data_IF_677477273070
#
_entry.id   IF_677477273070
#
_cell.length_a   1.000
_cell.length_b   1.000
_cell.length_c   1.000
_cell.angle_alpha   90.00
_cell.angle_beta   90.00
_cell.angle_gamma   90.00
#
_symmetry.space_group_name_H-M   'P 1'
#
loop_
_entity.id
_entity.type
_entity.pdbx_description
1 polymer ?
#
# COMPACT_ATOMS: atom_id res chain seq x y z
N UNK A 1 -45.17 0.16 -15.34
CA UNK A 1 -43.75 -0.12 -15.78
C UNK A 1 -43.00 1.10 -15.15
N UNK A 2 -42.37 0.94 -14.09
CA UNK A 2 -41.12 1.86 -13.93
C UNK A 2 -40.49 1.85 -14.67
N UNK A 3 -39.91 3.53 -15.03
CA UNK A 3 -38.49 3.48 -15.71
C UNK A 3 -37.27 3.29 -15.02
N UNK A 4 -36.80 2.22 -15.90
CA UNK A 4 -35.07 1.91 -16.38
C UNK A 4 -34.44 3.28 -16.04
N UNK A 5 -33.80 3.72 -14.83
CA UNK A 5 -33.27 4.52 -14.59
C UNK A 5 -31.44 4.03 -14.60
N UNK A 6 -31.07 4.45 -16.47
CA UNK A 6 -29.96 4.01 -16.83
C UNK A 6 -28.93 5.32 -17.56
N UNK A 7 -28.31 5.42 -15.71
CA UNK A 7 -27.28 6.59 -15.68
C UNK A 7 -26.54 5.95 -14.56
N UNK A 8 -25.80 4.99 -14.81
CA UNK A 8 -24.89 4.78 -14.33
C UNK A 8 -24.00 4.05 -15.44
N UNK A 9 -22.81 4.66 -15.36
CA UNK A 9 -21.40 4.61 -16.23
C UNK A 9 -20.66 4.19 -15.83
N UNK A 10 -20.65 3.83 -14.59
CA UNK A 10 -19.70 3.82 -13.37
C UNK A 10 -19.67 2.20 -13.74
N UNK A 11 -18.39 1.68 -13.69
CA UNK A 11 -17.74 0.37 -13.26
C UNK A 11 -18.12 -0.13 -11.93
N UNK A 12 -18.24 0.32 -10.87
CA UNK A 12 -18.95 0.03 -9.53
C UNK A 12 -20.10 0.26 -9.37
N UNK A 13 -20.86 0.15 -8.49
CA UNK A 13 -22.13 0.23 -7.62
C UNK A 13 -21.85 0.32 -6.61
N UNK A 14 -22.83 1.41 -5.62
CA UNK A 14 -22.49 1.76 -4.25
C UNK A 14 -23.48 0.67 -3.48
N UNK A 15 -22.96 0.52 -2.03
CA UNK A 15 -23.58 -0.32 -1.57
C UNK A 15 -23.97 0.46 -0.25
N UNK A 16 -24.09 0.29 0.90
CA UNK A 16 -24.37 0.75 2.79
C UNK A 16 -23.25 1.18 2.85
N UNK A 17 -23.66 2.65 3.72
CA UNK A 17 -22.58 2.99 4.39
C UNK A 17 -21.72 2.98 5.14
N UNK A 18 -20.52 3.03 5.88
CA UNK A 18 -19.42 2.68 6.70
C UNK A 18 -19.87 3.04 7.95
N UNK A 19 -20.37 4.08 8.33
CA UNK A 19 -21.24 4.93 9.26
C UNK A 19 -19.81 6.19 9.75
N UNK A 20 -18.95 6.14 8.77
CA UNK A 20 -17.98 7.58 8.80
C UNK A 20 -18.11 8.32 7.15
N UNK A 21 -19.50 8.41 6.28
CA UNK A 21 -19.65 9.52 5.63
C UNK A 21 -19.15 8.71 4.35
N UNK A 22 -17.89 7.55 4.41
CA UNK A 22 -17.77 6.83 3.13
C UNK A 22 -18.79 5.22 3.23
N UNK A 23 -19.13 4.77 1.61
CA UNK A 23 -19.96 3.66 1.36
C UNK A 23 -18.85 2.47 1.18
N UNK A 24 -19.55 1.26 1.01
CA UNK A 24 -19.24 0.53 0.22
C UNK A 24 -19.16 0.53 -1.66
N UNK A 25 -18.81 0.18 -1.60
CA UNK A 25 -18.73 -0.34 -3.39
C UNK A 25 -18.46 -1.74 -3.51
N UNK A 26 -19.17 -2.35 -4.84
CA UNK A 26 -18.65 -3.50 -5.70
C UNK A 26 -18.46 -3.25 -6.68
N UNK A 27 -17.46 -3.99 -7.54
CA UNK A 27 -17.38 -4.26 -8.92
C UNK A 27 -18.13 -4.90 -9.35
N UNK A 28 -18.79 -4.31 -11.27
CA UNK A 28 -19.68 -5.18 -11.49
C UNK A 28 -19.42 -6.32 -12.51
N UNK A 29 -17.97 -6.85 -12.68
CA UNK A 29 -17.66 -8.02 -13.23
C UNK A 29 -16.95 -8.84 -12.05
N UNK A 30 -17.23 -8.22 -10.64
CA UNK A 30 -16.02 -8.68 -10.07
C UNK A 30 -16.74 -8.34 -8.47
N UNK A 31 -18.24 -8.99 -8.20
CA UNK A 31 -18.75 -8.67 -6.73
C UNK A 31 -18.12 -9.04 -5.86
N UNK A 32 -17.18 -10.14 -5.89
CA UNK A 32 -16.36 -10.73 -4.59
C UNK A 32 -15.31 -10.03 -4.18
N UNK A 33 -15.20 -8.56 -4.72
CA UNK A 33 -14.26 -7.88 -3.97
C UNK A 33 -15.31 -5.98 -3.33
N UNK A 34 -15.03 -6.16 -2.17
CA UNK A 34 -15.33 -4.47 -1.77
C UNK A 34 -14.38 -3.52 -2.02
N UNK A 35 -15.16 -2.53 -1.78
CA UNK A 35 -14.27 -1.32 -2.43
C UNK A 35 -15.00 -0.02 -1.34
N UNK A 36 -14.33 1.02 -0.64
CA UNK A 36 -14.40 2.04 -0.40
C UNK A 36 -14.84 3.03 -0.94
N UNK A 37 -15.95 3.49 -1.40
CA UNK A 37 -16.25 4.72 -1.89
C UNK A 37 -16.57 6.00 -1.13
N UNK A 38 -15.12 6.72 -1.53
CA UNK A 38 -15.18 8.35 -0.45
C UNK A 38 -16.02 9.31 -1.47
N UNK A 39 -17.01 9.93 -1.26
CA UNK A 39 -17.37 11.33 -1.91
C UNK A 39 -16.00 12.34 -1.83
N UNK A 40 -16.22 12.69 -3.33
CA UNK A 40 -15.20 14.08 -3.13
C UNK A 40 -15.78 14.94 -2.18
N UNK A 41 -14.33 15.71 -1.14
CA UNK A 41 -14.56 16.80 -0.51
C UNK A 41 -14.42 16.19 0.69
N UNK A 42 -14.79 14.95 1.27
CA UNK A 42 -14.34 14.77 2.94
C UNK A 42 -12.73 14.51 2.47
N UNK A 43 -11.86 15.27 2.83
CA UNK A 43 -10.26 15.01 2.56
C UNK A 43 -10.14 14.92 4.15
N UNK A 44 -10.74 14.63 5.15
CA UNK A 44 -10.29 14.75 6.67
C UNK A 44 -9.25 13.45 6.41
N UNK A 45 -7.86 13.32 6.75
CA UNK A 45 -7.20 12.77 7.25
C UNK A 45 -6.57 13.18 8.86
N UNK A 46 -7.49 14.04 9.36
CA UNK A 46 -7.11 14.28 10.91
C UNK A 46 -8.24 14.74 11.39
N UNK A 47 -8.46 14.34 12.52
CA UNK A 47 -9.43 14.78 13.73
C UNK A 47 -8.91 15.61 14.25
N UNK A 48 -8.11 16.87 13.78
CA UNK A 48 -7.93 17.88 14.05
C UNK A 48 -9.14 19.02 14.65
N UNK A 49 -9.76 19.02 15.47
CA UNK A 49 -10.56 19.88 15.86
C UNK A 49 -10.17 21.49 16.29
N UNK A 50 -10.92 22.12 14.84
CA UNK A 50 -10.17 22.92 14.70
C UNK A 50 -9.96 24.12 12.93
N UNK A 51 -10.29 23.27 12.47
CA UNK A 51 -9.95 23.44 10.94
C UNK A 51 -11.39 24.35 11.07
N UNK A 52 -10.67 25.78 9.75
CA UNK A 52 -12.23 26.64 9.80
C UNK A 52 -12.79 25.73 8.17
N UNK A 53 -14.38 25.56 8.60
CA UNK A 53 -15.00 25.00 7.74
C UNK A 53 -14.63 25.60 6.27
N UNK A 54 -14.51 26.91 6.16
CA UNK A 54 -14.84 27.78 4.59
C UNK A 54 -13.23 26.81 4.06
N UNK A 55 -12.53 26.49 4.43
CA UNK A 55 -10.98 26.34 4.06
C UNK A 55 -11.25 24.79 3.96
N UNK A 56 -11.73 24.12 4.24
CA UNK A 56 -12.45 22.74 4.09
C UNK A 56 -13.18 22.66 2.57
N UNK A 57 -13.56 23.45 2.87
CA UNK A 57 -14.58 23.93 1.38
C UNK A 57 -14.20 24.08 0.17
N UNK A 58 -13.07 24.93 0.69
CA UNK A 58 -12.22 25.69 -0.90
C UNK A 58 -11.33 24.35 -1.24
N UNK A 59 -10.50 24.21 -0.58
CA UNK A 59 -9.95 23.00 -0.45
C UNK A 59 -10.31 21.56 -1.58
N UNK A 60 -11.54 21.42 -1.03
CA UNK A 60 -12.14 20.22 -1.37
C UNK A 60 -12.78 21.18 -2.89
N UNK A 61 -13.27 21.97 -2.88
CA UNK A 61 -13.46 22.59 -4.35
C UNK A 61 -11.88 22.47 -5.46
N UNK A 62 -11.25 22.96 -4.59
CA UNK A 62 -9.66 23.11 -5.20
C UNK A 62 -9.17 21.21 -6.09
N UNK A 63 -9.29 20.73 -5.23
CA UNK A 63 -9.50 19.22 -5.42
C UNK A 63 -9.96 18.37 -6.70
N UNK A 64 -11.19 18.87 -6.14
CA UNK A 64 -12.15 18.88 -7.85
C UNK A 64 -12.01 19.20 -8.89
N UNK A 65 -11.46 20.66 -8.54
CA UNK A 65 -10.90 21.44 -10.20
C UNK A 65 -9.88 20.90 -10.61
N UNK A 66 -8.93 20.45 -9.97
CA UNK A 66 -7.41 19.66 -10.43
C UNK A 66 -7.44 18.32 -10.77
N UNK A 67 -8.41 17.74 -10.37
CA UNK A 67 -8.68 16.14 -10.67
C UNK A 67 -9.52 16.31 -12.12
N UNK A 68 -10.43 17.28 -12.54
CA UNK A 68 -10.85 16.84 -13.72
C UNK A 68 -10.91 17.70 -14.86
N UNK A 69 -10.09 19.43 -14.57
CA UNK A 69 -9.79 19.99 -15.24
C UNK A 69 -7.97 19.76 -15.68
N UNK A 70 -7.69 18.64 -15.76
CA UNK A 70 -6.18 18.63 -15.83
C UNK A 70 -6.07 16.58 -16.06
N UNK A 71 -5.30 16.37 -16.76
CA UNK A 71 -5.02 14.99 -16.59
C UNK A 71 -4.29 14.30 -15.74
N UNK A 72 -4.55 15.68 -14.52
CA UNK A 72 -3.94 15.09 -13.26
C UNK A 72 -4.52 14.17 -12.74
N UNK A 73 -5.96 13.89 -12.71
CA UNK A 73 -6.48 12.84 -12.03
C UNK A 73 -6.31 10.98 -12.54
N UNK A 74 -5.93 10.86 -13.75
CA UNK A 74 -5.38 10.08 -14.43
C UNK A 74 -3.39 9.56 -13.72
N UNK A 75 -2.97 10.73 -13.65
CA UNK A 75 -1.46 10.34 -13.56
C UNK A 75 -1.50 10.01 -11.90
N UNK A 76 -2.50 10.85 -11.08
CA UNK A 76 -2.59 10.32 -9.63
C UNK A 76 -3.13 8.86 -9.53
N UNK A 77 -4.21 8.32 -10.15
CA UNK A 77 -4.30 7.16 -10.51
C UNK A 77 -3.28 6.51 -10.62
N UNK A 78 -2.70 6.47 -11.89
CA UNK A 78 -1.30 5.95 -11.70
C UNK A 78 -0.30 5.91 -10.64
N UNK A 79 -0.06 6.34 -9.83
CA UNK A 79 0.49 7.07 -9.11
C UNK A 79 0.48 5.86 -8.12
N UNK A 80 -0.81 5.53 -7.81
CA UNK A 80 -1.65 4.35 -6.70
C UNK A 80 -1.69 3.38 -7.04
N UNK A 81 -1.59 2.81 -8.51
CA UNK A 81 -1.57 1.53 -8.84
C UNK A 81 -0.09 0.77 -9.15
N UNK A 82 -0.23 0.26 -7.36
CA UNK A 82 0.79 -0.47 -6.82
C UNK A 82 0.27 -1.23 -5.94
N UNK A 83 0.64 -3.19 -6.35
CA UNK A 83 0.02 -4.24 -5.46
C UNK A 83 0.15 -3.78 -3.75
N UNK A 84 1.16 -2.89 -3.54
CA UNK A 84 1.46 -2.97 -1.97
C UNK A 84 1.19 -1.48 -1.71
N UNK A 85 0.59 -0.84 -2.41
CA UNK A 85 -0.46 0.53 -2.30
C UNK A 85 -1.95 0.43 -2.00
N UNK A 86 -2.51 1.33 -1.01
CA UNK A 86 -4.00 1.21 -1.21
C UNK A 86 -3.90 2.30 -3.08
N UNK A 87 -5.29 1.03 -3.60
CA UNK A 87 -5.13 1.70 -5.07
C UNK A 87 -6.42 2.67 -5.17
N UNK A 88 -6.36 3.72 -6.01
CA UNK A 88 -7.78 4.05 -6.28
C UNK A 88 -7.88 3.25 -7.50
N UNK A 89 -9.31 2.64 -7.21
CA UNK A 89 -9.64 1.74 -8.06
C UNK A 89 -10.32 1.57 -9.02
N UNK A 90 -11.04 2.87 -8.78
CA UNK A 90 -12.13 3.57 -9.93
C UNK A 90 -12.84 4.97 -9.45
N UNK A 91 -13.89 5.19 -10.30
CA UNK A 91 -14.81 6.59 -9.57
C UNK A 91 -16.34 5.90 -10.12
N UNK A 92 -17.11 6.65 -9.40
CA UNK A 92 -18.71 6.52 -9.49
C UNK A 92 -18.90 7.89 -9.44
N UNK A 93 -19.96 8.18 -10.63
CA UNK A 93 -20.85 9.20 -10.99
C UNK A 93 -21.91 8.83 -10.70
N UNK A 94 -22.90 9.41 -9.38
CA UNK A 94 -24.33 9.10 -9.42
C UNK A 94 -25.12 10.49 -9.35
N UNK A 95 -26.21 10.34 -9.77
CA UNK A 95 -27.68 11.45 -8.92
C UNK A 95 -27.69 11.22 -7.72
N UNK A 96 -28.18 12.03 -7.08
CA UNK A 96 -28.40 11.40 -5.50
C UNK A 96 -29.59 10.96 -5.58
N UNK A 97 -29.87 9.91 -4.61
CA UNK A 97 -31.17 9.23 -4.61
C UNK A 97 -32.93 9.61 -3.85
N UNK A 98 -32.63 10.97 -3.13
CA UNK A 98 -33.39 12.13 -2.50
C UNK A 98 -34.14 12.89 -3.67
N UNK A 99 -35.91 13.11 -3.64
CA UNK A 99 -36.50 13.87 -4.10
C UNK A 99 -36.01 15.01 -4.46
N UNK A 100 -36.17 15.61 -5.88
CA UNK A 100 -36.57 16.24 -6.52
C UNK A 100 -36.95 18.26 -5.93
N UNK A 101 -35.67 18.57 -5.03
CA UNK A 101 -36.12 20.06 -4.62
C UNK A 101 -34.60 20.20 -4.10
N UNK A 102 -34.13 21.41 -4.94
CA UNK A 102 -32.50 21.78 -5.14
C UNK A 102 -31.29 20.94 -6.07
N UNK A 103 -30.66 22.04 -6.87
CA UNK A 103 -30.33 21.34 -8.60
C UNK A 103 -29.67 19.87 -7.88
N UNK A 104 -30.05 18.83 -8.55
CA UNK A 104 -29.70 17.60 -8.68
C UNK A 104 -27.75 17.86 -8.61
N UNK A 105 -26.93 17.90 -7.22
CA UNK A 105 -25.38 17.72 -7.66
C UNK A 105 -25.02 16.38 -7.80
N UNK A 106 -24.71 15.83 -9.30
CA UNK A 106 -23.79 14.88 -9.08
C UNK A 106 -23.16 14.66 -8.06
N UNK A 107 -23.40 13.44 -6.99
CA UNK A 107 -22.06 13.32 -6.60
C UNK A 107 -21.53 12.18 -7.08
N UNK A 108 -19.92 12.47 -6.92
CA UNK A 108 -19.08 12.06 -7.19
C UNK A 108 -18.11 11.47 -5.81
N UNK A 109 -17.28 10.02 -6.48
CA UNK A 109 -16.78 9.25 -5.53
C UNK A 109 -15.72 8.74 -6.29
N UNK A 110 -14.14 8.69 -5.27
CA UNK A 110 -13.21 8.06 -5.50
C UNK A 110 -13.72 6.52 -5.02
N UNK A 111 -13.32 5.57 -5.76
CA UNK A 111 -13.24 4.11 -4.97
C UNK A 111 -11.46 4.17 -4.98
N UNK A 112 -11.40 3.34 -3.63
CA UNK A 112 -10.30 2.71 -2.93
C UNK A 112 -10.46 1.27 -2.89
N UNK A 113 -9.36 0.74 -2.50
CA UNK A 113 -9.33 -0.63 -2.07
C UNK A 113 -9.44 -0.77 -0.33
N UNK A 114 -10.38 -1.71 -0.78
CA UNK A 114 -10.97 -1.94 1.21
C UNK A 114 -9.71 -2.93 1.65
N UNK A 115 -9.57 -2.83 2.87
CA UNK A 115 -8.78 -3.36 3.69
C UNK A 115 -9.15 -3.68 4.57
N UNK A 116 -9.52 -5.07 5.16
CA UNK A 116 -10.73 -5.65 5.76
C UNK A 116 -10.10 -6.75 6.88
N UNK A 117 -8.78 -6.28 7.04
CA UNK A 117 -8.06 -7.20 7.73
C UNK A 117 -6.81 -6.14 9.20
N UNK A 118 -7.65 -4.84 8.93
CA UNK A 118 -7.00 -3.73 9.59
C UNK A 118 -5.89 -3.02 9.58
N UNK A 119 -5.31 -2.65 10.46
CA UNK A 119 -3.79 -2.34 9.96
C UNK A 119 -2.56 -2.36 11.07
N UNK A 120 -1.28 -2.82 10.39
CA UNK A 120 -0.06 -3.28 11.49
C UNK A 120 0.01 -2.50 13.07
N UNK A 121 -0.92 -1.95 13.50
CA UNK A 121 -0.93 -1.00 14.91
C UNK A 121 -1.98 -2.21 15.54
N UNK A 122 -3.02 -2.63 14.92
CA UNK A 122 -3.72 -3.43 15.76
C UNK A 122 -2.99 -4.82 16.50
N UNK A 123 -1.70 -4.81 15.92
CA UNK A 123 -1.25 -6.34 16.84
C UNK A 123 -0.07 -5.73 17.58
N UNK A 124 0.21 -4.41 17.93
CA UNK A 124 1.02 -3.67 18.77
C UNK A 124 0.45 -3.67 19.78
N UNK A 125 1.02 -3.50 20.99
CA UNK A 125 0.75 -3.82 22.27
C UNK A 125 1.17 -1.99 22.65
N UNK A 126 0.12 -1.21 23.57
CA UNK A 126 0.63 0.10 23.94
C UNK A 126 1.92 0.21 24.62
N UNK A 127 2.77 -1.21 24.95
CA UNK A 127 4.01 -1.21 25.91
C UNK A 127 5.10 -2.42 25.59
N UNK A 128 6.39 -2.09 24.91
CA UNK A 128 6.53 -3.22 25.00
C UNK A 128 6.65 -4.57 25.96
N UNK A 129 6.69 -5.60 24.80
CA UNK A 129 6.86 -6.77 25.39
C UNK A 129 8.41 -7.10 26.23
N UNK A 130 8.67 -7.27 27.71
CA UNK A 130 9.81 -7.41 28.14
C UNK A 130 9.74 -9.46 28.38
N UNK A 131 8.68 -10.00 27.73
CA UNK A 131 8.67 -11.45 27.74
C UNK A 131 9.53 -12.16 26.40
N UNK A 132 10.18 -12.78 26.66
CA UNK A 132 10.80 -13.58 25.39
C UNK A 132 9.91 -14.91 24.83
N UNK A 133 8.72 -14.76 25.16
CA UNK A 133 7.74 -15.80 25.05
C UNK A 133 6.77 -15.34 23.83
N UNK A 134 6.82 -13.75 23.47
CA UNK A 134 5.69 -13.37 22.40
C UNK A 134 6.48 -12.98 21.82
N UNK A 135 7.04 -13.29 20.45
CA UNK A 135 7.28 -12.57 19.20
C UNK A 135 6.31 -12.59 18.31
N UNK A 136 6.13 -11.66 17.23
CA UNK A 136 5.15 -11.86 16.51
C UNK A 136 5.89 -13.07 14.85
N UNK A 137 5.03 -13.76 14.55
CA UNK A 137 5.55 -14.86 13.45
C UNK A 137 6.72 -14.17 12.50
N UNK A 138 7.66 -15.09 12.41
CA UNK A 138 9.11 -14.32 11.16
C UNK A 138 8.55 -14.06 9.98
N UNK A 139 7.53 -15.11 9.68
CA UNK A 139 6.75 -15.00 8.14
C UNK A 139 6.26 -14.41 8.15
N UNK A 140 5.41 -13.29 9.19
CA UNK A 140 4.94 -12.00 9.50
C UNK A 140 5.66 -10.91 9.13
N UNK A 141 7.26 -10.49 9.93
CA UNK A 141 7.78 -9.92 9.45
C UNK A 141 8.51 -9.26 8.11
N UNK A 142 8.49 -10.40 7.46
CA UNK A 142 9.18 -10.72 6.03
C UNK A 142 7.89 -10.17 5.38
N UNK A 143 6.83 -11.02 5.21
CA UNK A 143 5.92 -10.54 4.73
C UNK A 143 5.78 -9.10 4.35
N UNK A 144 5.73 -7.94 5.78
CA UNK A 144 5.58 -6.76 5.97
C UNK A 144 6.86 -5.92 5.14
N UNK A 145 7.76 -6.86 5.04
CA UNK A 145 9.28 -5.86 5.05
C UNK A 145 9.05 -5.91 3.57
N UNK A 146 9.27 -7.03 2.92
CA UNK A 146 9.36 -7.30 1.17
C UNK A 146 8.25 -6.83 1.03
N UNK A 147 6.90 -6.11 0.94
CA UNK A 147 5.57 -5.78 0.64
C UNK A 147 6.04 -4.26 0.99
N UNK A 148 6.31 -3.55 2.01
CA UNK A 148 6.79 -2.19 1.98
C UNK A 148 7.81 -1.99 1.21
N UNK A 149 8.99 -2.20 1.28
CA UNK A 149 10.26 -2.74 -0.11
C UNK A 149 9.98 -2.55 -1.49
N UNK A 150 9.13 -3.39 -1.61
CA UNK A 150 8.21 -3.08 -3.05
C UNK A 150 7.43 -1.61 -3.15
N UNK A 151 6.82 -1.41 -2.24
CA UNK A 151 6.23 -0.33 -2.21
C UNK A 151 7.24 0.91 -2.18
N UNK A 152 8.01 1.13 -1.70
CA UNK A 152 8.76 2.07 -1.28
C UNK A 152 9.71 2.46 -3.05
N UNK A 153 10.85 0.91 -3.56
CA UNK A 153 11.26 1.08 -4.40
C UNK A 153 10.19 1.40 -5.81
N UNK A 154 9.16 1.27 -5.64
CA UNK A 154 7.85 1.97 -6.62
C UNK A 154 7.90 3.13 -6.66
N UNK A 155 7.56 4.02 -5.08
CA UNK A 155 7.74 4.97 -5.02
C UNK A 155 8.88 6.58 -4.84
N UNK A 156 10.07 5.82 -5.00
CA UNK A 156 11.21 6.16 -4.98
C UNK A 156 12.10 6.28 -6.46
N UNK A 157 12.28 5.36 -6.81
CA UNK A 157 12.87 4.80 -7.96
C UNK A 157 11.73 4.47 -8.91
N UNK A 158 10.56 4.77 -8.81
CA UNK A 158 9.60 4.49 -10.30
C UNK A 158 9.47 3.03 -10.62
N UNK A 159 10.02 1.93 -9.99
CA UNK A 159 10.08 0.45 -10.50
C UNK A 159 9.40 -0.37 -10.11
N UNK A 160 8.77 -1.46 -11.33
CA UNK A 160 7.86 -2.74 -10.23
C UNK A 160 8.65 -3.66 -11.09
N UNK A 161 7.97 -4.88 -10.16
CA UNK A 161 8.27 -6.03 -10.43
C UNK A 161 7.47 -6.55 -11.64
N UNK A 162 7.87 -6.88 -12.32
CA UNK A 162 7.00 -7.68 -13.06
C UNK A 162 7.53 -9.02 -13.78
N UNK A 163 6.49 -10.16 -14.45
CA UNK A 163 7.28 -11.25 -15.09
C UNK A 163 7.04 -11.41 -16.38
N UNK A 164 8.74 -11.44 -16.59
CA UNK A 164 9.09 -11.59 -17.63
C UNK A 164 8.45 -12.77 -18.61
N UNK A 165 7.43 -12.81 -19.43
CA UNK A 165 6.85 -13.66 -20.18
C UNK A 165 7.78 -13.79 -21.66
N UNK A 166 8.96 -13.09 -21.71
CA UNK A 166 9.80 -13.05 -23.15
C UNK A 166 10.67 -13.56 -23.14
N UNK A 167 11.14 -14.22 -21.80
CA UNK A 167 12.14 -15.46 -21.34
C UNK A 167 12.08 -16.79 -22.11
N UNK A 168 12.92 -17.02 -22.97
CA UNK A 168 12.83 -17.73 -24.02
C UNK A 168 13.45 -19.18 -23.43
N UNK A 169 11.67 -19.87 -23.46
CA UNK A 169 11.63 -21.37 -23.17
C UNK A 169 12.06 -21.34 -21.41
N UNK A 170 11.12 -21.19 -20.31
CA UNK A 170 10.43 -22.45 -19.81
C UNK A 170 10.87 -21.49 -17.99
N UNK A 171 11.11 -20.87 -17.80
CA UNK A 171 10.91 -20.04 -16.30
C UNK A 171 10.68 -18.83 -16.81
N UNK A 172 9.64 -18.34 -15.77
CA UNK A 172 9.56 -17.03 -16.34
C UNK A 172 9.99 -16.44 -14.92
N UNK A 173 10.90 -15.49 -15.15
CA UNK A 173 11.56 -14.94 -14.36
C UNK A 173 11.10 -13.17 -13.81
N UNK A 174 11.84 -12.67 -12.85
CA UNK A 174 10.94 -11.27 -12.38
C UNK A 174 11.93 -10.71 -12.73
N UNK A 175 11.43 -9.42 -12.71
CA UNK A 175 12.43 -8.04 -13.97
C UNK A 175 11.61 -6.82 -12.86
N UNK A 176 12.99 -6.23 -12.95
CA UNK A 176 12.41 -4.65 -11.97
C UNK A 176 12.32 -4.10 -13.28
N UNK A 177 11.32 -3.14 -13.71
CA UNK A 177 10.43 -2.62 -14.81
C UNK A 177 11.07 -0.79 -14.33
N UNK A 178 10.77 0.02 -15.05
CA UNK A 178 10.66 1.29 -14.93
C UNK A 178 9.50 1.32 -15.31
N UNK A 179 8.38 1.75 -14.17
CA UNK A 179 6.99 2.18 -15.25
C UNK A 179 7.05 3.57 -15.74
N UNK A 180 7.75 4.86 -15.59
CA UNK A 180 7.86 5.76 -16.14
C UNK A 180 9.12 6.31 -16.24
N UNK A 181 9.29 7.09 -17.63
CA UNK A 181 10.71 7.48 -17.81
C UNK A 181 11.55 8.95 -17.16
N UNK A 182 10.21 9.38 -16.69
CA UNK A 182 10.25 10.55 -15.93
C UNK A 182 9.54 10.87 -14.66
N UNK A 183 9.90 9.26 -13.94
CA UNK A 183 9.31 9.18 -12.56
C UNK A 183 10.39 10.33 -11.62
N UNK A 184 9.55 11.18 -11.02
CA UNK A 184 9.60 11.75 -10.14
C UNK A 184 9.89 10.87 -8.47
N UNK A 185 11.24 10.81 -7.52
CA UNK A 185 10.84 10.42 -6.41
C UNK A 185 9.58 10.84 -5.22
N UNK A 186 8.77 10.08 -4.73
CA UNK A 186 7.29 10.26 -3.78
C UNK A 186 7.88 9.57 -2.49
N UNK A 187 8.54 10.16 -1.32
CA UNK A 187 8.89 10.34 -0.52
C UNK A 187 7.54 9.85 0.88
N UNK A 188 7.57 9.15 1.26
CA UNK A 188 5.59 8.58 2.11
C UNK A 188 6.03 9.77 3.74
N UNK A 189 7.06 10.03 4.07
CA UNK A 189 7.18 10.19 5.01
C UNK A 189 6.45 10.01 6.60
N UNK A 190 5.61 9.14 6.50
CA UNK A 190 4.82 8.29 7.48
C UNK A 190 4.88 6.87 7.94
N UNK A 191 5.85 6.31 7.56
CA UNK A 191 5.54 4.78 7.57
C UNK A 191 5.72 4.47 9.43
N UNK A 192 4.43 4.25 9.50
CA UNK A 192 4.40 3.91 10.89
C UNK A 192 3.50 2.52 10.72
N UNK A 193 2.58 2.06 12.07
CA UNK A 193 1.96 0.96 11.87
C UNK A 193 0.13 1.01 11.74
N UNK A 194 0.14 2.33 11.71
CA UNK A 194 -1.43 2.67 11.23
C UNK A 194 -1.48 3.03 9.65
N UNK A 195 -0.58 3.11 9.15
CA UNK A 195 -0.63 3.52 8.17
C UNK A 195 -0.16 2.24 7.00
N UNK A 196 -0.23 1.12 7.97
CA UNK A 196 0.14 -0.24 6.79
C UNK A 196 -0.95 -1.37 7.14
N UNK A 197 -1.52 -1.46 6.04
CA UNK A 197 -3.16 -1.88 5.51
C UNK A 197 -2.81 -3.49 5.44
N UNK A 198 -3.79 -4.22 5.84
CA UNK A 198 -3.74 -5.63 5.62
C UNK A 198 -5.33 -6.17 4.61
N UNK A 199 -5.12 -6.98 3.99
CA UNK A 199 -6.52 -7.74 3.63
C UNK A 199 -6.35 -8.87 3.58
N UNK A 200 -7.54 -9.24 3.86
CA UNK A 200 -7.43 -10.69 4.07
C UNK A 200 -7.72 -11.93 3.36
N UNK A 201 -6.42 -13.23 3.29
CA UNK A 201 -6.58 -14.28 2.21
C UNK A 201 -6.96 -14.68 1.78
N UNK A 202 -7.04 -14.61 0.51
CA UNK A 202 -7.89 -15.00 -0.66
C UNK A 202 -7.76 -16.10 -1.65
N UNK A 203 -6.94 -17.15 -0.64
CA UNK A 203 -6.53 -18.21 -1.32
C UNK A 203 -5.35 -19.03 -0.72
N UNK A 204 -4.12 -20.24 -0.96
CA UNK A 204 -3.59 -20.52 0.14
C UNK A 204 -2.49 -19.88 0.96
N UNK A 205 -2.27 -18.22 0.66
CA UNK A 205 -1.78 -17.00 0.96
C UNK A 205 -1.84 -17.40 2.50
N UNK A 206 -0.69 -17.26 3.36
CA UNK A 206 -0.72 -17.45 4.64
C UNK A 206 -1.36 -15.79 5.14
N UNK A 207 -1.23 -14.94 4.64
CA UNK A 207 -1.47 -13.80 4.77
C UNK A 207 -1.56 -12.93 3.98
N UNK A 208 -2.88 -12.14 3.57
CA UNK A 208 -3.60 -11.46 2.29
C UNK A 208 -2.80 -10.04 2.26
N UNK A 209 -2.64 -9.30 1.46
CA UNK A 209 -1.84 -8.06 0.75
C UNK A 209 -1.78 -7.19 1.66
N UNK A 210 -0.61 -7.07 1.86
CA UNK A 210 0.00 -5.95 3.04
C UNK A 210 0.59 -4.66 1.76
N UNK A 211 -0.58 -3.29 2.35
CA UNK A 211 -0.42 -2.17 1.24
C UNK A 211 -0.28 -0.94 2.45
N UNK A 212 0.97 -0.08 1.79
CA UNK A 212 0.94 1.04 2.61
C UNK A 212 -0.22 2.27 2.12
N UNK A 213 -0.56 3.19 3.03
CA UNK A 213 -1.91 3.98 3.21
C UNK A 213 -1.47 4.96 3.27
N UNK A 214 -2.61 6.20 3.77
CA UNK A 214 -2.41 7.40 4.19
C UNK A 214 -1.31 8.14 3.61
N UNK A 215 -1.35 8.65 2.27
CA UNK A 215 -0.42 9.82 2.27
C UNK A 215 -0.54 11.10 2.24
N UNK A 216 -0.75 11.68 3.40
CA UNK A 216 -1.25 12.53 3.70
C UNK A 216 -0.10 13.54 4.13
N UNK A 217 0.91 13.18 4.50
CA UNK A 217 2.42 13.81 4.40
C UNK A 217 3.70 13.53 3.24
N UNK A 218 3.14 12.88 2.26
CA UNK A 218 3.64 12.15 1.17
C UNK A 218 4.34 13.88 0.10
N UNK A 219 5.35 13.85 -0.24
CA UNK A 219 5.83 14.71 -0.80
C UNK A 219 6.52 14.21 -2.18
N UNK A 220 6.69 14.93 -3.84
CA UNK A 220 7.16 14.73 -4.44
C UNK A 220 8.69 15.63 -4.35
N UNK A 221 9.60 14.54 -4.31
CA UNK A 221 11.06 15.65 -4.38
C UNK A 221 11.53 15.65 -5.92
N UNK A 222 12.03 16.95 -6.41
CA UNK A 222 12.21 17.41 -7.78
C UNK A 222 13.89 17.35 -7.88
N UNK A 223 14.53 17.24 -6.65
CA UNK A 223 16.09 16.64 -6.48
C UNK A 223 16.59 16.00 -5.30
N UNK A 224 17.76 15.64 -5.69
CA UNK A 224 18.83 14.55 -5.12
C UNK A 224 18.53 15.33 -3.19
N UNK A 225 18.76 14.54 -2.07
CA UNK A 225 18.78 15.20 -1.06
C UNK A 225 19.93 15.90 -1.30
N UNK A 226 20.15 17.42 -0.89
CA UNK A 226 21.37 17.68 -1.03
C UNK A 226 21.22 18.14 1.17
N UNK A 227 22.10 18.12 1.93
CA UNK A 227 22.63 18.05 3.45
C UNK A 227 22.53 19.25 4.00
N UNK A 228 21.67 19.95 3.14
CA UNK A 228 21.84 21.49 4.00
C UNK A 228 20.79 22.74 3.71
N UNK A 229 19.50 21.41 4.11
CA UNK A 229 18.72 22.70 4.96
C UNK A 229 19.03 22.10 6.16
N UNK A 230 18.73 23.50 7.27
CA UNK A 230 18.67 23.38 8.21
C UNK A 230 17.37 22.60 9.17
N UNK A 231 17.72 21.29 9.65
CA UNK A 231 16.69 20.56 10.30
C UNK A 231 16.30 21.23 11.64
N UNK A 232 15.71 22.06 11.38
CA UNK A 232 14.58 22.50 12.84
C UNK A 232 14.56 21.45 13.95
N UNK A 233 15.28 20.91 14.37
CA UNK A 233 15.38 19.96 15.62
C UNK A 233 14.52 20.52 16.45
N UNK A 234 13.01 19.82 15.94
CA UNK A 234 12.12 19.94 17.45
C UNK A 234 12.48 18.63 17.66
N UNK A 235 13.43 18.52 18.96
CA UNK A 235 14.01 17.26 19.78
C UNK A 235 12.75 16.65 20.32
N UNK A 236 12.01 15.72 19.77
CA UNK A 236 11.13 14.77 20.46
C UNK A 236 12.08 14.15 20.71
N UNK A 237 12.06 13.35 21.91
CA UNK A 237 13.24 12.53 22.34
C UNK A 237 12.48 11.32 22.35
N UNK A 238 12.45 10.70 20.61
CA UNK A 238 12.55 9.58 20.59
C UNK A 238 13.40 8.33 21.34
N UNK A 239 12.78 7.76 22.25
CA UNK A 239 13.57 6.48 23.09
C UNK A 239 14.61 6.02 22.44
N UNK A 240 15.83 6.21 22.45
CA UNK A 240 16.75 5.44 21.54
C UNK A 240 16.82 4.46 22.12
N UNK A 241 16.03 3.09 21.24
CA UNK A 241 15.83 1.80 21.52
C UNK A 241 17.47 1.08 21.64
N UNK A 242 18.03 0.51 22.09
CA UNK A 242 19.26 -0.28 22.03
C UNK A 242 18.36 -1.50 20.78
N UNK A 243 18.54 -1.01 20.03
CA UNK A 243 18.15 -2.58 19.18
C UNK A 243 19.04 -3.49 18.88
N UNK A 244 20.52 -3.62 18.83
CA UNK A 244 21.36 -4.55 19.38
C UNK A 244 20.49 -5.64 20.28
N UNK A 245 20.54 -4.88 21.79
CA UNK A 245 19.79 -6.03 23.18
C UNK A 245 18.78 -6.50 22.47
N UNK A 246 17.53 -5.57 21.76
CA UNK A 246 16.75 -6.20 21.63
C UNK A 246 17.02 -7.37 20.62
N UNK A 247 17.75 -7.30 18.86
CA UNK A 247 17.95 -8.30 18.57
C UNK A 247 18.36 -9.60 19.05
N UNK A 248 19.50 -9.46 20.04
CA UNK A 248 19.94 -10.92 20.33
C UNK A 248 18.94 -11.17 21.25
N UNK A 249 18.23 -10.73 21.85
CA UNK A 249 16.97 -11.42 22.93
C UNK A 249 16.16 -12.28 21.86
N UNK A 250 15.90 -11.88 20.57
CA UNK A 250 14.53 -12.23 19.69
C UNK A 250 15.16 -13.95 19.48
N UNK A 251 14.20 -14.33 19.14
CA UNK A 251 13.74 -15.74 18.41
C UNK A 251 14.13 -16.22 17.46
N UNK A 252 14.74 -14.22 16.27
CA UNK A 252 14.27 -14.53 15.05
C UNK A 252 15.87 -15.57 14.57
N UNK A 253 15.42 -15.44 13.24
CA UNK A 253 16.24 -16.14 12.19
C UNK A 253 17.65 -15.36 12.29
N UNK A 254 18.72 -15.61 12.01
CA UNK A 254 20.05 -14.95 11.85
C UNK A 254 19.45 -13.86 10.75
N UNK A 255 18.98 -14.22 9.34
CA UNK A 255 18.55 -13.62 8.01
C UNK A 255 17.87 -12.32 8.10
N UNK A 256 16.86 -12.51 9.12
CA UNK A 256 15.81 -11.35 9.65
C UNK A 256 17.08 -10.56 10.62
N UNK A 257 17.74 -11.20 11.56
CA UNK A 257 18.48 -10.25 12.46
C UNK A 257 19.84 -9.44 11.61
N UNK A 258 20.17 -10.06 10.60
CA UNK A 258 21.18 -9.73 9.83
C UNK A 258 20.94 -8.41 8.74
N UNK A 259 19.58 -8.65 8.06
CA UNK A 259 18.67 -7.72 7.24
C UNK A 259 18.23 -6.28 8.36
N UNK A 260 17.62 -6.39 9.44
CA UNK A 260 17.71 -5.48 10.30
C UNK A 260 19.24 -4.68 10.90
N UNK A 261 19.80 -5.48 10.71
CA UNK A 261 21.37 -4.60 11.02
C UNK A 261 21.28 -3.85 9.67
N UNK A 262 21.60 -4.52 8.92
CA UNK A 262 22.37 -3.82 7.28
C UNK A 262 20.89 -2.47 7.34
N UNK A 263 19.59 -2.22 7.27
CA UNK A 263 18.88 -1.46 7.62
C UNK A 263 19.05 -0.38 7.97
N UNK A 264 18.93 -0.58 9.31
CA UNK A 264 19.74 0.05 10.33
C UNK A 264 20.59 0.90 10.54
N UNK A 265 22.57 0.10 9.70
CA UNK A 265 23.23 0.73 9.34
C UNK A 265 23.71 1.91 8.90
N UNK A 266 22.02 1.77 8.25
CA UNK A 266 22.16 3.06 7.11
C UNK A 266 21.92 4.42 7.58
N UNK A 267 21.75 4.17 8.81
CA UNK A 267 21.13 5.64 9.50
C UNK A 267 21.84 6.10 10.01
N UNK A 268 22.94 5.30 10.26
CA UNK A 268 24.17 5.48 11.08
C UNK A 268 25.64 6.22 11.23
N UNK A 269 25.23 6.55 9.69
CA UNK A 269 26.10 7.47 9.18
C UNK A 269 27.49 7.11 8.31
N UNK A 270 26.50 6.25 7.50
CA UNK A 270 28.06 6.06 5.78
C UNK A 270 27.35 7.46 5.42
N UNK A 271 28.05 8.31 4.67
CA UNK A 271 27.66 9.63 4.14
C UNK A 271 27.14 8.98 2.07
N UNK A 272 26.84 7.40 2.36
CA UNK A 272 26.16 7.16 0.83
C UNK A 272 25.14 7.59 0.66
N UNK A 273 25.35 8.39 -0.11
CA UNK A 273 23.92 9.16 -1.03
C UNK A 273 23.15 7.81 -1.39
N UNK A 274 21.90 7.17 -0.59
CA UNK A 274 20.96 5.74 -1.49
C UNK A 274 20.28 6.79 -2.56
N UNK A 275 20.79 6.29 -3.67
CA UNK A 275 20.53 7.33 -5.24
C UNK A 275 19.58 6.55 -5.95
N UNK A 276 19.04 4.97 -5.16
CA UNK A 276 18.06 4.06 -5.48
C UNK A 276 17.91 3.01 -4.52
N UNK A 277 16.63 2.85 -4.35
CA UNK A 277 16.39 1.91 -3.33
C UNK A 277 16.55 0.57 -3.42
N UNK A 278 16.17 0.16 -5.13
CA UNK A 278 16.50 -1.18 -5.42
C UNK A 278 17.42 -2.07 -5.18
N UNK A 279 18.37 -1.65 -5.02
CA UNK A 279 19.58 -2.62 -4.54
C UNK A 279 19.19 -2.99 -3.25
N UNK A 280 19.07 -2.16 -2.26
CA UNK A 280 18.80 -2.80 -1.05
C UNK A 280 17.49 -3.92 -1.00
N UNK A 281 16.52 -3.14 -1.80
CA UNK A 281 15.42 -4.03 -1.98
C UNK A 281 15.69 -5.63 -2.29
N UNK A 282 16.75 -5.83 -3.38
CA UNK A 282 17.10 -6.70 -4.30
C UNK A 282 18.00 -7.78 -3.39
N UNK A 283 18.83 -7.29 -2.06
CA UNK A 283 19.20 -7.84 -1.30
C UNK A 283 18.65 -7.87 -0.25
N UNK A 284 17.69 -7.70 0.54
CA UNK A 284 16.59 -7.91 1.39
C UNK A 284 16.04 -9.51 0.64
N UNK A 285 15.30 -9.37 -0.39
CA UNK A 285 14.46 -10.09 -0.92
C UNK A 285 15.24 -11.52 -1.51
N UNK A 286 16.90 -11.57 -1.40
CA UNK A 286 18.03 -12.72 -1.77
C UNK A 286 17.33 -13.04 -0.12
N UNK A 287 17.75 -12.45 0.91
CA UNK A 287 18.13 -12.51 2.21
C UNK A 287 16.53 -13.61 2.63
N UNK A 288 15.13 -12.92 2.23
CA UNK A 288 13.85 -13.76 2.31
C UNK A 288 13.99 -14.77 1.57
N UNK A 289 14.74 -14.98 0.64
CA UNK A 289 14.39 -16.28 -0.26
C UNK A 289 15.43 -17.15 0.93
N UNK A 290 16.11 -17.22 0.66
CA UNK A 290 17.02 -17.98 2.02
C UNK A 290 16.47 -18.62 2.89
N UNK A 291 15.91 -17.30 3.64
CA UNK A 291 14.98 -18.05 5.21
C UNK A 291 14.12 -18.55 4.72
N UNK A 292 13.14 -18.18 3.49
CA UNK A 292 11.83 -19.21 2.76
C UNK A 292 12.41 -21.02 2.55
N UNK A 293 13.56 -20.90 2.02
CA UNK A 293 13.80 -22.16 1.45
C UNK A 293 14.40 -23.03 3.29
N UNK A 294 15.03 -22.08 3.57
CA UNK A 294 15.87 -22.88 4.84
C UNK A 294 15.66 -23.02 6.18
N UNK A 295 14.52 -22.00 6.59
CA UNK A 295 13.63 -22.45 7.80
C UNK A 295 12.46 -23.24 7.80
N UNK A 296 12.18 -24.00 8.92
CA UNK A 296 11.11 -24.09 8.85
C UNK A 296 9.25 -23.58 8.81
N UNK A 297 10.01 -22.40 9.30
CA UNK A 297 8.60 -21.39 9.22
C UNK A 297 8.40 -21.04 7.72
N UNK A 298 9.72 -20.50 7.11
CA UNK A 298 9.69 -20.29 5.84
C UNK A 298 9.24 -21.58 4.61
N UNK A 299 9.61 -22.64 5.10
CA UNK A 299 9.07 -23.81 4.28
C UNK A 299 7.29 -23.54 4.60
N UNK A 300 6.75 -23.46 5.37
CA UNK A 300 5.52 -23.76 5.75
C UNK A 300 4.70 -22.11 5.10
N UNK A 301 5.34 -21.17 5.18
CA UNK A 301 4.58 -19.84 4.68
C UNK A 301 4.12 -19.86 3.02
N UNK A 302 3.41 -19.26 3.07
CA UNK A 302 2.95 -19.38 1.48
C UNK A 302 2.77 -17.91 1.02
N UNK A 303 3.35 -17.19 0.42
CA UNK A 303 3.21 -15.87 -0.30
C UNK A 303 2.25 -15.95 -1.06
N UNK A 304 1.98 -14.68 -1.76
CA UNK A 304 0.87 -14.26 -2.88
C UNK A 304 1.61 -14.77 -4.24
N UNK A 305 2.45 -15.23 -4.02
CA UNK A 305 3.20 -15.40 -5.24
C UNK A 305 3.41 -17.22 -5.80
N UNK A 306 3.21 -18.04 -4.43
CA UNK A 306 2.72 -19.13 -4.63
C UNK A 306 1.54 -19.67 -4.61
N UNK A 307 0.30 -18.50 -4.34
CA UNK A 307 -0.51 -18.48 -4.49
C UNK A 307 -1.26 -18.47 -6.16
N UNK A 308 -0.42 -17.59 -7.27
CA UNK A 308 -0.57 -17.20 -7.78
C UNK A 308 -0.09 -18.33 -8.73
N UNK A 309 1.11 -18.76 -8.22
CA UNK A 309 1.39 -20.62 -9.30
C UNK A 309 1.05 -21.19 -9.40
N UNK A 310 -0.23 -21.60 -8.29
CA UNK A 310 -0.65 -22.61 -7.80
C UNK A 310 -2.15 -22.38 -8.64
N UNK A 311 -2.40 -21.01 -8.93
CA UNK A 311 -3.35 -21.10 -9.43
C UNK A 311 -3.24 -21.24 -11.47
N UNK A 312 -2.19 -20.73 -11.88
CA UNK A 312 -2.18 -20.62 -12.67
C UNK A 312 -1.65 -21.89 -13.06
N UNK A 313 -1.16 -23.34 -13.03
CA UNK A 313 -0.84 -24.29 -12.92
C UNK A 313 -2.26 -25.08 -12.81
N UNK A 314 -3.23 -25.10 -12.27
CA UNK A 314 -4.33 -25.18 -12.14
C UNK A 314 -5.40 -25.28 -13.38
N UNK A 315 -5.06 -23.71 -13.59
CA UNK A 315 -5.69 -23.37 -14.97
C UNK A 315 -5.34 -24.29 -16.46
N UNK A 316 -4.08 -24.34 -16.69
CA UNK A 316 -3.22 -25.05 -17.28
C UNK A 316 -3.63 -26.35 -17.31
N UNK A 317 -3.86 -27.15 -16.69
CA UNK A 317 -4.34 -28.64 -16.30
C UNK A 317 -6.21 -28.92 -16.69
N UNK A 318 -6.69 -27.32 -16.98
CA UNK A 318 -7.75 -27.45 -16.83
C UNK A 318 -8.44 -27.35 -18.58
N UNK A 319 -7.29 -26.62 -18.98
CA UNK A 319 -7.42 -26.68 -20.50
C UNK A 319 -6.59 -27.75 -21.16
N UNK A 320 -5.99 -28.68 -20.94
CA UNK A 320 -4.95 -29.64 -21.35
C UNK A 320 -5.86 -31.00 -21.09
N UNK A 321 -7.28 -30.88 -20.40
CA UNK A 321 -7.87 -31.93 -20.44
C UNK A 321 -9.63 -31.93 -20.97
N UNK A 322 -9.96 -30.56 -21.73
CA UNK A 322 -10.75 -30.23 -22.63
C UNK A 322 -10.75 -30.79 -23.88
#
# INVERSE_FOLDING_TARGET
>A
MAPQNDYTTSEFELLEETGQGTLFAIKKDDPGLKYIAQPFGILNGSDVEGTDKQKTIDEASAFYTLFHSSKVGSAIAQIFNHENIISIAGYIKTHPVAPVSERARLEEYIVWDYCDASNLSALFQSKPCESAKFYLPESLCWHVLTSLLSAITYLHDGKRLFLDTEAAAGEATKIWASVDQDWLPILHRAMEPRNIFFQQPRGIETYGMCKLGNFEHAVVTNHVITPNAEDVTDKDVEPTLNTDSYLVKSQYSDELKDTVRYLLDFRTGSDTHINSVLPTTMAVMEQYQQWKLHSEEGKLYKDIEDDMAARCGAKTNMETHS
#
